data_IF_785523050633
#
_entry.id   IF_785523050633
#
_cell.length_a   1.000
_cell.length_b   1.000
_cell.length_c   1.000
_cell.angle_alpha   90.00
_cell.angle_beta   90.00
_cell.angle_gamma   90.00
#
_symmetry.space_group_name_H-M   'P 1'
#
loop_
_entity.id
_entity.type
_entity.pdbx_description
1 polymer ?
#
# COMPACT_ATOMS: atom_id res chain seq x y z
N UNK A 1 3.94 -77.87 67.07
CA UNK A 1 3.10 -76.20 66.12
C UNK A 1 3.90 -75.29 65.58
N UNK A 2 2.99 -75.78 64.50
CA UNK A 2 3.77 -74.56 63.77
C UNK A 2 3.27 -73.59 63.44
N UNK A 3 3.11 -72.07 63.19
CA UNK A 3 3.06 -70.88 63.24
C UNK A 3 3.12 -70.52 61.94
N UNK A 4 1.76 -70.39 61.38
CA UNK A 4 1.46 -70.31 60.00
C UNK A 4 1.87 -68.15 59.78
N UNK A 5 2.71 -68.20 58.66
CA UNK A 5 3.20 -66.80 59.08
C UNK A 5 2.27 -66.55 57.49
N UNK A 6 1.31 -65.26 58.21
CA UNK A 6 0.29 -64.74 56.88
C UNK A 6 1.46 -63.41 56.35
N UNK A 7 1.25 -63.62 54.71
CA UNK A 7 1.76 -62.79 53.68
C UNK A 7 0.52 -61.96 53.60
N UNK A 8 1.10 -60.79 53.78
CA UNK A 8 -0.13 -59.44 53.24
C UNK A 8 0.36 -59.49 51.77
N UNK A 9 0.00 -58.55 51.15
CA UNK A 9 0.27 -58.65 49.52
C UNK A 9 0.40 -57.26 49.30
N UNK A 10 1.95 -56.42 49.14
CA UNK A 10 1.90 -55.19 48.92
C UNK A 10 1.08 -54.52 47.65
N UNK A 11 -0.09 -53.84 47.51
CA UNK A 11 -0.35 -53.07 46.48
C UNK A 11 0.50 -52.07 45.93
N UNK A 12 0.91 -52.66 45.00
CA UNK A 12 1.81 -51.05 44.26
C UNK A 12 0.99 -50.59 43.77
N UNK A 13 0.80 -48.90 43.73
CA UNK A 13 -0.20 -48.44 42.66
C UNK A 13 0.99 -47.30 42.52
N UNK A 14 0.81 -48.00 40.85
CA UNK A 14 1.13 -47.41 39.70
C UNK A 14 0.51 -46.43 39.79
N UNK A 15 1.32 -45.09 40.05
CA UNK A 15 0.58 -43.52 39.68
C UNK A 15 1.29 -43.43 37.97
N UNK A 16 0.18 -43.30 37.35
CA UNK A 16 0.40 -43.00 35.74
C UNK A 16 0.22 -41.78 35.23
N UNK A 17 1.12 -40.76 35.66
CA UNK A 17 1.98 -39.47 34.74
C UNK A 17 0.94 -39.40 33.80
N UNK A 18 -0.25 -39.36 33.24
CA UNK A 18 -0.43 -39.00 32.12
C UNK A 18 0.29 -37.67 31.54
N UNK A 19 1.07 -37.77 31.18
CA UNK A 19 1.89 -36.80 30.09
C UNK A 19 0.62 -36.40 28.95
N UNK A 20 0.01 -35.50 29.19
CA UNK A 20 -0.82 -34.69 28.05
C UNK A 20 0.33 -34.20 27.75
N UNK A 21 0.09 -34.33 26.06
CA UNK A 21 1.07 -34.14 24.89
C UNK A 21 0.60 -32.22 25.00
N UNK A 22 1.68 -30.92 25.68
CA UNK A 22 1.74 -29.77 25.24
C UNK A 22 0.99 -29.18 24.08
N UNK A 23 -0.19 -29.22 23.83
CA UNK A 23 -0.76 -28.55 22.26
C UNK A 23 0.37 -27.55 22.00
N UNK A 24 1.14 -27.81 20.89
CA UNK A 24 1.55 -26.98 20.22
C UNK A 24 1.33 -25.62 19.93
N UNK A 25 1.26 -24.67 20.85
CA UNK A 25 0.63 -23.66 20.13
C UNK A 25 0.97 -23.47 18.70
N UNK A 26 -1.05 -22.57 17.93
CA UNK A 26 -0.75 -23.09 16.68
C UNK A 26 -0.54 -21.27 16.22
N UNK A 27 0.72 -21.90 15.51
CA UNK A 27 1.80 -20.44 15.39
C UNK A 27 1.44 -19.31 15.02
N UNK A 28 1.05 -18.35 15.49
CA UNK A 28 0.16 -17.35 15.11
C UNK A 28 -0.21 -17.24 13.48
N UNK A 29 -0.54 -16.97 12.57
CA UNK A 29 -0.66 -16.93 11.35
C UNK A 29 0.89 -15.62 10.90
N UNK A 30 1.76 -15.95 10.35
CA UNK A 30 2.57 -14.34 9.53
C UNK A 30 1.66 -13.39 9.07
N UNK A 31 1.99 -12.30 9.59
CA UNK A 31 1.31 -11.15 9.20
C UNK A 31 2.43 -11.08 7.45
N UNK A 32 1.40 -11.42 6.50
CA UNK A 32 2.07 -10.98 5.04
C UNK A 32 2.58 -9.61 4.89
N UNK A 33 3.89 -9.20 4.99
CA UNK A 33 4.04 -7.89 4.29
C UNK A 33 4.26 -7.84 2.63
N UNK A 34 3.71 -7.33 2.01
CA UNK A 34 3.26 -6.57 0.80
C UNK A 34 4.46 -5.49 0.07
N UNK A 35 4.75 -5.21 -1.03
CA UNK A 35 5.93 -4.35 -1.09
C UNK A 35 5.51 -3.78 -2.65
N UNK A 36 5.48 -2.34 -2.74
CA UNK A 36 5.48 -2.10 -4.58
C UNK A 36 7.36 -2.06 -4.86
N UNK A 37 7.11 -2.09 -6.14
CA UNK A 37 8.23 -2.36 -6.51
C UNK A 37 8.23 -1.47 -7.56
N UNK A 38 8.47 -0.59 -7.76
CA UNK A 38 8.58 0.66 -8.71
C UNK A 38 9.25 0.85 -10.00
N UNK A 39 9.47 0.98 -11.34
CA UNK A 39 9.55 0.81 -12.29
C UNK A 39 10.73 1.91 -11.96
N UNK A 40 10.84 2.78 -11.22
CA UNK A 40 12.04 4.03 -11.42
C UNK A 40 13.24 3.36 -10.42
N UNK A 41 12.94 2.62 -9.63
CA UNK A 41 13.60 2.44 -8.75
C UNK A 41 14.07 0.60 -8.23
N UNK A 42 13.93 0.17 -9.53
CA UNK A 42 14.38 -1.32 -9.81
C UNK A 42 16.00 -1.45 -9.05
N UNK A 43 16.89 -0.87 -8.97
CA UNK A 43 18.20 -1.15 -8.59
C UNK A 43 18.39 -1.60 -6.79
N UNK A 44 17.36 -0.57 -6.53
CA UNK A 44 17.02 -0.80 -5.05
C UNK A 44 16.13 -1.52 -4.39
N UNK A 45 15.06 -1.88 -5.36
CA UNK A 45 13.78 -2.24 -4.67
C UNK A 45 13.61 -3.44 -4.76
N UNK A 46 13.81 -4.02 -5.97
CA UNK A 46 14.06 -5.40 -6.05
C UNK A 46 15.13 -5.85 -4.72
N UNK A 47 16.50 -5.97 -4.80
CA UNK A 47 17.62 -6.24 -3.92
C UNK A 47 16.95 -6.28 -2.59
N UNK A 48 16.64 -4.87 -1.88
CA UNK A 48 15.18 -5.48 -1.17
C UNK A 48 14.30 -5.90 -0.68
N UNK A 49 13.99 -6.27 -1.58
CA UNK A 49 12.49 -6.98 -1.78
C UNK A 49 13.76 -8.65 -1.10
N UNK A 50 14.26 -9.40 -1.97
CA UNK A 50 15.24 -10.39 -2.19
C UNK A 50 15.88 -10.36 -0.97
N UNK A 51 16.46 -9.48 -0.49
CA UNK A 51 16.83 -9.57 0.43
C UNK A 51 15.79 -9.51 2.28
N UNK A 52 14.97 -9.33 2.17
CA UNK A 52 13.88 -9.40 3.09
C UNK A 52 12.64 -10.49 2.27
N UNK A 53 13.41 -11.99 1.86
CA UNK A 53 12.26 -12.83 1.17
C UNK A 53 11.65 -13.47 2.70
N UNK A 54 12.19 -13.52 3.76
CA UNK A 54 11.68 -14.37 4.72
C UNK A 54 9.97 -13.62 5.30
N UNK A 55 10.19 -12.80 5.32
CA UNK A 55 9.15 -11.14 5.38
C UNK A 55 7.80 -10.99 4.22
N UNK A 56 8.59 -10.60 3.08
CA UNK A 56 7.81 -10.06 1.75
C UNK A 56 7.50 -11.72 0.98
N UNK A 57 5.91 -12.05 0.78
CA UNK A 57 5.64 -12.86 0.20
C UNK A 57 5.11 -12.66 -1.00
N UNK A 58 4.72 -11.40 -1.02
CA UNK A 58 3.73 -10.82 -2.07
C UNK A 58 4.20 -9.15 -2.68
N UNK A 59 4.42 -9.24 -3.95
CA UNK A 59 5.29 -8.10 -4.08
C UNK A 59 3.97 -7.45 -5.41
N UNK A 60 3.95 -6.04 -5.77
CA UNK A 60 3.18 -5.44 -6.54
C UNK A 60 4.36 -4.75 -7.40
N UNK A 61 4.96 -5.26 -8.77
CA UNK A 61 5.18 -4.11 -9.55
C UNK A 61 4.45 -3.36 -10.30
N UNK A 62 4.80 -1.83 -9.80
CA UNK A 62 4.18 -1.00 -10.18
C UNK A 62 4.87 0.10 -11.59
N UNK A 63 4.27 -0.88 -12.95
CA UNK A 63 4.74 -0.95 -13.81
C UNK A 63 4.10 -0.90 -14.86
N UNK A 64 2.34 -0.99 -14.89
CA UNK A 64 1.48 -0.96 -15.80
C UNK A 64 0.36 0.96 -15.59
N UNK A 65 0.06 1.33 -16.63
CA UNK A 65 -0.98 2.50 -16.59
C UNK A 65 -1.82 2.15 -17.27
N UNK A 66 -3.66 2.12 -17.22
CA UNK A 66 -4.25 1.93 -18.52
C UNK A 66 -4.50 3.40 -18.85
N UNK A 67 -4.65 3.45 -20.19
CA UNK A 67 -5.09 4.24 -21.20
C UNK A 67 -5.85 4.06 -22.50
N UNK A 68 -6.82 5.53 -22.15
CA UNK A 68 -7.85 5.66 -23.01
C UNK A 68 -7.67 6.48 -24.56
N UNK A 69 -7.66 5.98 -25.54
CA UNK A 69 -7.58 6.91 -26.27
C UNK A 69 -8.05 6.55 -28.11
N UNK A 70 -8.95 7.15 -28.65
CA UNK A 70 -8.79 6.35 -29.87
C UNK A 70 -10.20 5.59 -29.66
N UNK A 71 -10.82 5.69 -28.72
CA UNK A 71 -11.76 4.85 -28.37
C UNK A 71 -11.43 3.53 -28.18
N UNK A 72 -10.71 3.09 -27.81
CA UNK A 72 -9.16 1.90 -27.38
C UNK A 72 -8.58 1.80 -25.76
N UNK A 73 -9.30 0.80 -25.16
CA UNK A 73 -7.93 1.19 -24.26
C UNK A 73 -7.11 -0.18 -24.27
N UNK A 74 -5.86 0.43 -23.56
CA UNK A 74 -5.04 -0.06 -23.48
C UNK A 74 -4.16 -0.14 -22.42
N UNK A 75 -3.26 -0.82 -22.42
CA UNK A 75 -2.13 -0.82 -21.05
C UNK A 75 -0.57 -0.94 -21.50
N UNK A 76 -0.04 -0.21 -20.84
CA UNK A 76 1.18 0.47 -21.29
C UNK A 76 1.99 0.05 -20.06
N UNK A 77 3.10 -0.69 -20.56
CA UNK A 77 4.30 -0.72 -19.62
C UNK A 77 5.21 0.34 -19.22
N UNK A 78 5.24 0.84 -18.36
CA UNK A 78 6.39 1.80 -17.78
C UNK A 78 7.78 1.24 -17.34
N UNK A 79 8.23 0.07 -17.52
CA UNK A 79 8.83 -0.60 -17.07
C UNK A 79 10.12 -0.88 -18.30
N UNK A 80 9.68 -0.86 -19.07
CA UNK A 80 10.35 -1.08 -20.47
C UNK A 80 11.37 -0.06 -20.76
N UNK A 81 10.45 1.26 -21.03
CA UNK A 81 11.41 2.69 -21.45
C UNK A 81 12.34 3.02 -20.14
N UNK A 82 11.65 2.49 -19.08
CA UNK A 82 12.51 3.10 -17.63
C UNK A 82 13.82 2.70 -17.99
N UNK A 83 13.98 0.88 -18.19
CA UNK A 83 15.03 0.24 -18.08
C UNK A 83 15.38 -0.64 -19.33
N UNK A 84 15.86 -0.02 -20.31
CA UNK A 84 16.02 -0.19 -21.63
C UNK A 84 16.92 -1.36 -21.21
N UNK A 85 17.78 -1.18 -20.58
CA UNK A 85 18.73 -2.18 -20.70
C UNK A 85 18.79 -4.14 -20.29
N UNK A 86 17.55 -3.86 -19.59
CA UNK A 86 16.94 -5.11 -18.57
C UNK A 86 15.29 -5.51 -18.91
N UNK A 87 15.59 -6.68 -20.27
CA UNK A 87 14.21 -6.97 -20.49
C UNK A 87 13.07 -7.01 -19.17
N UNK A 88 11.80 -6.73 -19.59
CA UNK A 88 11.05 -6.99 -18.24
C UNK A 88 10.83 -8.61 -17.69
N UNK A 89 11.22 -9.22 -18.52
CA UNK A 89 11.18 -10.84 -18.28
C UNK A 89 11.87 -10.87 -17.16
N UNK A 90 13.39 -10.71 -17.18
CA UNK A 90 14.09 -10.72 -16.01
C UNK A 90 13.77 -10.88 -14.98
N UNK A 91 13.16 -9.25 -14.07
CA UNK A 91 12.87 -9.14 -13.01
C UNK A 91 11.77 -9.84 -12.36
N UNK A 92 10.79 -10.30 -13.50
CA UNK A 92 9.79 -11.36 -13.11
C UNK A 92 10.34 -12.60 -12.80
N UNK A 93 11.38 -13.14 -13.65
CA UNK A 93 11.60 -14.45 -13.58
C UNK A 93 12.49 -14.78 -12.35
N UNK A 94 13.31 -13.51 -11.95
CA UNK A 94 13.68 -13.36 -10.47
C UNK A 94 12.71 -13.37 -9.28
N UNK A 95 11.63 -12.73 -9.89
CA UNK A 95 10.85 -12.67 -8.44
C UNK A 95 9.73 -14.33 -8.40
N UNK A 96 10.03 -14.54 -9.43
CA UNK A 96 8.99 -15.66 -9.62
C UNK A 96 9.62 -17.10 -8.98
N UNK A 97 11.10 -16.76 -9.60
CA UNK A 97 11.93 -17.64 -9.10
C UNK A 97 12.61 -17.91 -7.09
N UNK A 98 12.18 -16.48 -6.92
CA UNK A 98 12.10 -16.55 -5.43
C UNK A 98 11.14 -17.00 -4.50
N UNK A 99 9.94 -17.46 -5.28
CA UNK A 99 8.84 -17.91 -4.73
C UNK A 99 7.54 -16.75 -4.30
N UNK A 100 7.89 -15.62 -4.80
CA UNK A 100 6.74 -14.48 -4.37
C UNK A 100 5.59 -14.50 -5.39
N UNK A 101 4.85 -13.72 -4.46
CA UNK A 101 3.31 -13.97 -5.67
C UNK A 101 3.82 -12.73 -6.28
N UNK A 102 3.44 -12.34 -7.09
CA UNK A 102 3.40 -11.27 -8.23
C UNK A 102 2.19 -10.80 -8.08
N UNK A 103 2.01 -9.44 -8.03
CA UNK A 103 0.26 -9.07 -7.89
C UNK A 103 0.63 -7.45 -9.07
N UNK A 104 1.10 -7.13 -10.50
CA UNK A 104 1.61 -5.96 -10.44
C UNK A 104 0.25 -4.84 -10.24
N UNK A 105 0.81 -3.81 -9.92
CA UNK A 105 0.12 -2.48 -10.11
C UNK A 105 -0.46 -1.91 -11.35
N UNK A 106 -1.43 -1.21 -11.77
CA UNK A 106 -2.08 -0.84 -12.65
C UNK A 106 -2.35 0.51 -12.79
N UNK A 107 -1.89 1.67 -12.96
CA UNK A 107 -2.60 3.44 -12.54
C UNK A 107 -3.75 3.72 -13.86
N UNK A 108 -4.55 4.45 -13.07
CA UNK A 108 -5.67 4.86 -13.76
C UNK A 108 -4.82 6.47 -14.40
N UNK A 109 -3.86 6.11 -15.72
CA UNK A 109 -3.25 7.11 -16.79
C UNK A 109 -4.11 7.61 -17.72
N UNK A 110 -5.41 8.33 -17.25
CA UNK A 110 -6.66 8.81 -17.88
C UNK A 110 -6.80 10.25 -17.80
N UNK A 111 -7.23 10.77 -18.66
CA UNK A 111 -7.08 12.31 -18.45
C UNK A 111 -8.87 12.66 -18.00
N UNK A 112 -8.82 14.05 -16.89
CA UNK A 112 -9.96 14.07 -16.43
C UNK A 112 -11.62 13.62 -16.61
N UNK A 113 -12.22 12.64 -16.10
CA UNK A 113 -13.43 12.23 -16.26
C UNK A 113 -13.55 11.36 -17.33
N UNK A 114 -12.30 11.00 -18.55
CA UNK A 114 -12.10 9.65 -19.26
C UNK A 114 -12.38 8.73 -18.28
N UNK A 115 -11.97 7.99 -17.64
CA UNK A 115 -12.20 7.09 -17.38
C UNK A 115 -13.82 7.03 -16.39
N UNK A 116 -14.23 7.50 -15.99
CA UNK A 116 -15.62 7.28 -15.27
C UNK A 116 -16.49 7.86 -16.40
N UNK A 117 -16.36 8.61 -17.92
CA UNK A 117 -16.86 7.96 -19.15
C UNK A 117 -16.64 6.78 -19.62
N UNK A 118 -15.45 6.17 -19.65
CA UNK A 118 -15.14 5.01 -20.51
C UNK A 118 -16.48 3.67 -19.81
N UNK A 119 -16.04 3.79 -18.15
CA UNK A 119 -16.89 2.84 -17.12
C UNK A 119 -18.21 3.25 -17.47
N UNK A 120 -18.94 4.50 -17.83
CA UNK A 120 -20.47 4.43 -17.78
C UNK A 120 -20.88 3.73 -18.66
N UNK A 121 -20.42 3.14 -20.03
CA UNK A 121 -20.50 1.96 -20.56
C UNK A 121 -20.69 0.41 -20.23
N UNK A 122 -21.45 -0.34 -21.08
CA UNK A 122 -21.53 -1.60 -20.55
C UNK A 122 -20.44 -2.11 -22.00
N UNK A 123 -20.05 -1.45 -22.86
CA UNK A 123 -18.84 -1.81 -23.97
C UNK A 123 -17.73 -1.41 -23.01
N UNK A 124 -17.29 0.07 -22.81
CA UNK A 124 -16.07 0.39 -21.84
C UNK A 124 -15.81 -0.55 -20.93
N UNK A 125 -16.60 -0.71 -19.51
CA UNK A 125 -16.51 -1.24 -18.89
C UNK A 125 -15.87 -3.04 -19.41
N UNK A 126 -16.45 -3.94 -20.47
CA UNK A 126 -15.96 -4.58 -21.06
C UNK A 126 -14.98 -4.56 -21.70
N UNK A 127 -14.15 -3.35 -22.02
CA UNK A 127 -12.58 -3.49 -23.11
C UNK A 127 -11.96 -3.23 -22.10
N UNK A 128 -11.75 -2.52 -20.51
CA UNK A 128 -11.14 -2.20 -19.47
C UNK A 128 -10.96 -4.00 -18.84
N UNK A 129 -12.23 -4.31 -18.79
CA UNK A 129 -11.91 -5.91 -17.82
C UNK A 129 -10.74 -6.67 -18.91
N UNK A 130 -11.22 -6.94 -20.38
CA UNK A 130 -10.55 -7.61 -20.92
C UNK A 130 -9.18 -7.49 -20.89
N UNK A 131 -8.82 -5.73 -21.18
CA UNK A 131 -7.44 -5.72 -21.50
C UNK A 131 -6.75 -5.57 -20.02
N UNK A 132 -7.42 -5.60 -18.73
CA UNK A 132 -6.74 -5.81 -17.72
C UNK A 132 -6.41 -7.49 -17.10
N UNK A 133 -7.50 -8.34 -17.46
CA UNK A 133 -7.40 -9.90 -17.75
C UNK A 133 -6.78 -10.17 -18.61
N UNK A 134 -6.33 -9.71 -19.62
CA UNK A 134 -5.31 -10.44 -20.82
C UNK A 134 -4.02 -10.20 -20.21
N UNK A 135 -3.38 -9.20 -19.69
CA UNK A 135 -2.05 -8.60 -19.13
C UNK A 135 -1.66 -9.66 -18.45
N UNK A 136 -2.59 -9.98 -16.94
CA UNK A 136 -2.67 -10.64 -16.05
C UNK A 136 -2.28 -12.26 -16.54
N UNK A 137 -3.43 -12.96 -17.36
CA UNK A 137 -3.26 -14.14 -17.91
C UNK A 137 -2.03 -14.93 -18.60
N UNK A 138 -1.96 -13.53 -20.23
CA UNK A 138 -0.58 -13.53 -20.62
C UNK A 138 0.61 -13.62 -20.02
N UNK A 139 0.67 -13.15 -18.81
CA UNK A 139 2.02 -12.65 -18.09
C UNK A 139 1.86 -13.51 -16.74
N UNK A 140 1.08 -14.96 -16.80
CA UNK A 140 1.00 -15.50 -15.92
C UNK A 140 1.12 -15.15 -14.35
N UNK A 141 0.57 -13.81 -13.91
CA UNK A 141 0.93 -13.15 -12.92
C UNK A 141 -0.24 -13.68 -11.89
N UNK A 142 -0.13 -13.06 -10.73
CA UNK A 142 -1.00 -14.29 -9.33
C UNK A 142 -2.45 -13.36 -9.16
N UNK A 143 -2.48 -12.71 -9.73
CA UNK A 143 -3.62 -10.96 -9.93
C UNK A 143 -3.46 -9.73 -10.09
N UNK A 144 -3.90 -8.87 -9.84
CA UNK A 144 -4.04 -7.60 -10.07
C UNK A 144 -4.21 -6.87 -9.26
N UNK A 145 -3.83 -5.58 -8.92
CA UNK A 145 -3.59 -4.33 -8.03
C UNK A 145 -4.16 -2.92 -8.74
N UNK A 146 -5.51 -2.21 -8.53
CA UNK A 146 -5.73 -1.37 -9.42
C UNK A 146 -5.84 -0.12 -8.15
N UNK A 147 -4.86 0.33 -8.50
CA UNK A 147 -4.30 1.62 -8.08
C UNK A 147 -4.77 3.26 -9.37
N UNK A 148 -6.10 3.42 -9.43
CA UNK A 148 -6.76 3.90 -10.40
C UNK A 148 -7.27 5.55 -8.95
N UNK A 149 -6.64 6.25 -9.45
CA UNK A 149 -7.09 7.66 -8.49
C UNK A 149 -7.35 9.02 -9.31
N UNK A 150 -6.78 8.76 -10.74
CA UNK A 150 -7.43 10.20 -11.03
C UNK A 150 -9.19 10.35 -11.03
N UNK A 151 -9.93 9.07 -10.96
CA UNK A 151 -11.12 9.74 -11.01
C UNK A 151 -11.64 9.69 -9.71
N UNK A 152 -11.12 9.83 -8.66
CA UNK A 152 -11.02 10.36 -7.38
C UNK A 152 -10.53 11.66 -7.44
N UNK A 153 -9.45 11.81 -7.52
CA UNK A 153 -8.51 12.92 -7.18
C UNK A 153 -8.38 14.03 -8.55
N UNK A 154 -9.06 13.97 -9.54
CA UNK A 154 -8.94 14.63 -11.08
C UNK A 154 -10.26 14.74 -11.15
N UNK A 155 -10.54 14.31 -11.03
CA UNK A 155 -12.77 13.91 -11.33
C UNK A 155 -12.93 15.13 -10.01
N UNK A 156 -12.58 14.69 -9.22
CA UNK A 156 -13.11 15.76 -8.16
C UNK A 156 -14.32 15.25 -7.78
N UNK A 157 -15.02 15.14 -6.30
CA UNK A 157 -15.96 14.84 -5.78
C UNK A 157 -17.24 15.17 -6.34
N UNK A 158 -17.68 16.39 -7.36
CA UNK A 158 -18.75 16.41 -7.68
C UNK A 158 -19.08 15.79 -8.91
N UNK A 159 -17.98 14.83 -8.95
CA UNK A 159 -18.01 13.29 -10.38
C UNK A 159 -18.53 12.37 -9.63
N UNK A 160 -18.65 12.00 -8.16
CA UNK A 160 -18.37 10.74 -7.41
C UNK A 160 -19.65 9.87 -7.29
N UNK A 161 -20.47 10.93 -7.13
CA UNK A 161 -22.05 10.17 -6.80
C UNK A 161 -22.57 9.57 -8.18
N UNK A 162 -22.01 10.02 -9.69
CA UNK A 162 -22.41 9.08 -10.96
C UNK A 162 -21.75 8.76 -11.00
N UNK A 163 -19.99 8.73 -11.15
CA UNK A 163 -19.16 7.40 -10.92
C UNK A 163 -19.46 6.11 -10.27
N UNK A 164 -19.56 6.38 -8.96
CA UNK A 164 -19.45 4.96 -7.89
C UNK A 164 -20.05 4.06 -8.52
N UNK A 165 -21.72 3.70 -9.40
CA UNK A 165 -22.18 3.09 -9.60
C UNK A 165 -21.50 2.27 -10.91
N UNK A 166 -20.69 2.91 -11.46
CA UNK A 166 -19.66 2.69 -12.75
C UNK A 166 -18.58 1.93 -12.36
N UNK A 167 -18.22 2.53 -11.54
CA UNK A 167 -16.63 2.25 -10.62
C UNK A 167 -17.34 0.26 -10.16
N UNK A 168 -18.43 0.67 -9.25
CA UNK A 168 -18.57 -0.98 -8.18
C UNK A 168 -18.89 -1.99 -9.60
N UNK A 169 -19.67 -1.57 -10.93
CA UNK A 169 -19.88 -2.94 -12.26
C UNK A 169 -18.95 -3.13 -12.54
N UNK A 170 -17.69 -2.13 -12.76
CA UNK A 170 -16.59 -2.21 -13.42
C UNK A 170 -15.32 -3.30 -12.24
N UNK A 171 -15.58 -3.10 -11.00
CA UNK A 171 -14.95 -4.14 -10.18
C UNK A 171 -15.25 -5.56 -9.88
N UNK A 172 -17.00 -5.55 -10.18
CA UNK A 172 -17.73 -7.02 -10.15
C UNK A 172 -17.16 -7.59 -11.48
N UNK A 173 -17.05 -6.77 -12.31
CA UNK A 173 -16.88 -7.71 -13.91
C UNK A 173 -15.54 -7.92 -14.03
N UNK A 174 -14.60 -7.20 -13.25
CA UNK A 174 -13.41 -7.37 -13.24
C UNK A 174 -12.68 -8.90 -12.09
N UNK A 175 -13.51 -8.45 -10.81
CA UNK A 175 -13.23 -9.77 -9.99
C UNK A 175 -13.77 -11.60 -10.63
N UNK A 176 -15.05 -11.24 -11.52
CA UNK A 176 -15.19 -12.44 -12.24
C UNK A 176 -14.16 -12.99 -12.97
N UNK A 177 -13.92 -11.90 -14.05
CA UNK A 177 -13.07 -12.50 -15.14
C UNK A 177 -11.92 -13.11 -14.06
N UNK A 178 -11.22 -12.30 -13.03
CA UNK A 178 -10.08 -12.74 -12.44
C UNK A 178 -10.21 -14.14 -11.85
N UNK A 179 -11.16 -13.88 -10.89
CA UNK A 179 -11.52 -15.45 -10.02
C UNK A 179 -11.78 -16.60 -11.21
N UNK A 180 -12.49 -16.38 -12.29
CA UNK A 180 -12.80 -17.20 -13.61
C UNK A 180 -11.30 -18.30 -13.71
N UNK A 181 -10.52 -17.67 -13.47
CA UNK A 181 -8.78 -17.98 -13.48
C UNK A 181 -8.42 -18.30 -12.41
N UNK A 182 -8.63 -18.17 -11.23
CA UNK A 182 -8.07 -18.23 -10.10
C UNK A 182 -7.08 -16.98 -9.68
N UNK A 183 -7.12 -16.02 -10.15
CA UNK A 183 -6.44 -14.89 -10.07
C UNK A 183 -7.03 -13.85 -9.06
N UNK A 184 -6.05 -13.38 -8.44
CA UNK A 184 -6.89 -12.58 -7.45
C UNK A 184 -6.98 -10.86 -7.89
N UNK A 185 -7.99 -10.00 -6.73
CA UNK A 185 -8.01 -8.43 -7.43
C UNK A 185 -7.73 -7.99 -6.09
N UNK A 186 -6.70 -6.95 -6.07
CA UNK A 186 -6.38 -5.91 -5.13
C UNK A 186 -6.81 -4.88 -5.66
N UNK A 187 -7.57 -3.99 -4.87
CA UNK A 187 -7.76 -2.45 -4.90
C UNK A 187 -6.82 -1.60 -3.91
N UNK A 188 -6.25 -0.51 -4.47
CA UNK A 188 -5.23 0.37 -3.57
C UNK A 188 -5.95 1.82 -3.63
N UNK A 189 -6.41 2.11 -2.26
CA UNK A 189 -7.36 3.16 -2.77
C UNK A 189 -6.93 4.45 -0.88
N UNK A 190 -6.79 5.49 -1.48
CA UNK A 190 -7.20 6.74 -0.51
C UNK A 190 -8.24 6.32 0.80
N UNK A 191 -8.09 7.18 1.94
CA UNK A 191 -8.53 6.60 3.27
C UNK A 191 -9.94 6.48 2.33
N UNK A 192 -11.09 5.98 3.89
CA UNK A 192 -12.25 6.15 3.81
C UNK A 192 -12.54 5.83 5.39
N UNK A 193 -13.32 7.35 5.95
CA UNK A 193 -13.26 7.00 7.26
C UNK A 193 -15.47 6.29 7.01
N UNK A 194 -16.18 5.90 8.10
CA UNK A 194 -17.31 5.60 8.17
C UNK A 194 -18.14 6.86 7.54
N UNK A 195 -18.89 6.62 6.25
CA UNK A 195 -19.55 7.87 5.87
C UNK A 195 -20.66 7.83 6.45
N UNK A 196 -21.38 7.13 7.56
CA UNK A 196 -22.95 7.46 8.21
C UNK A 196 -22.26 8.71 9.31
N UNK A 197 -20.98 8.54 9.47
CA UNK A 197 -20.74 9.94 10.58
C UNK A 197 -20.48 11.16 10.16
N UNK A 198 -20.45 11.36 9.01
CA UNK A 198 -20.19 13.12 7.86
C UNK A 198 -18.70 12.73 7.90
N UNK A 199 -17.64 11.95 8.37
CA UNK A 199 -16.59 11.99 7.87
C UNK A 199 -16.13 11.40 6.52
N UNK A 200 -16.58 11.64 5.56
CA UNK A 200 -16.51 11.66 4.25
C UNK A 200 -14.50 11.01 3.39
N UNK A 201 -14.30 10.10 3.43
CA UNK A 201 -12.99 10.34 2.88
C UNK A 201 -13.65 10.15 1.22
N UNK A 202 -13.08 9.53 0.14
CA UNK A 202 -13.08 8.94 -0.86
C UNK A 202 -14.51 7.92 -1.14
N UNK A 203 -15.60 8.40 -0.49
CA UNK A 203 -16.51 6.90 -0.70
C UNK A 203 -16.86 6.78 -2.64
N UNK A 204 -16.33 7.27 -3.33
CA UNK A 204 -16.26 6.83 -4.68
C UNK A 204 -15.67 5.37 -4.76
N UNK A 205 -14.96 5.25 -4.02
CA UNK A 205 -14.51 3.77 -3.91
C UNK A 205 -15.12 2.39 -3.90
N UNK A 206 -16.38 2.94 -2.71
CA UNK A 206 -17.47 2.33 -2.66
C UNK A 206 -16.88 1.07 -1.95
N UNK A 207 -15.92 1.09 -0.93
CA UNK A 207 -15.94 -0.23 0.00
C UNK A 207 -16.82 -1.35 0.06
N UNK A 208 -17.71 -0.62 0.65
CA UNK A 208 -18.81 -1.61 1.18
C UNK A 208 -19.03 -2.88 -0.05
N UNK A 209 -19.33 -2.19 -1.15
CA UNK A 209 -20.31 -2.47 -1.75
C UNK A 209 -19.32 -3.22 -3.10
N UNK A 210 -18.00 -3.31 -3.40
CA UNK A 210 -16.95 -4.21 -3.73
C UNK A 210 -16.25 -5.41 -2.67
N UNK A 211 -16.19 -5.07 -1.69
CA UNK A 211 -16.40 -6.04 -0.04
C UNK A 211 -16.14 -7.39 -0.76
N UNK A 212 -17.29 -7.49 -0.69
CA UNK A 212 -17.73 -9.10 -1.19
C UNK A 212 -16.81 -10.07 -2.65
N UNK A 213 -16.10 -8.95 -3.32
CA UNK A 213 -15.81 -9.47 -4.43
C UNK A 213 -14.65 -9.27 -5.17
N UNK A 214 -13.97 -8.42 -3.34
CA UNK A 214 -12.21 -8.43 -3.89
C UNK A 214 -11.33 -8.86 -3.33
N UNK A 215 -10.12 -9.55 -3.61
CA UNK A 215 -9.30 -10.43 -2.32
C UNK A 215 -8.46 -9.47 -1.48
N UNK A 216 -8.00 -8.34 -1.75
CA UNK A 216 -7.26 -6.89 -1.11
C UNK A 216 -7.77 -5.85 -0.98
N UNK A 217 -8.06 -4.88 0.12
CA UNK A 217 -7.85 -3.58 0.02
C UNK A 217 -6.80 -3.28 0.13
N UNK A 218 -5.85 -2.05 0.12
CA UNK A 218 -4.91 -1.73 0.24
C UNK A 218 -4.96 -0.48 0.32
N UNK A 219 -5.34 0.15 1.76
CA UNK A 219 -5.51 1.45 1.75
C UNK A 219 -4.41 2.40 2.29
N UNK A 220 -3.99 3.38 1.55
CA UNK A 220 -2.59 4.80 1.59
C UNK A 220 -3.11 5.46 2.71
N UNK A 221 -2.59 4.52 3.99
CA UNK A 221 -3.01 5.51 5.35
C UNK A 221 -2.13 6.19 5.39
N UNK A 222 -1.26 7.22 4.65
CA UNK A 222 -0.28 8.13 4.52
C UNK A 222 -0.55 9.56 3.79
N UNK A 223 0.11 10.76 3.82
CA UNK A 223 -0.18 12.18 3.12
C UNK A 223 -1.28 12.47 3.97
N UNK A 224 -1.47 12.30 4.90
CA UNK A 224 -2.32 12.96 5.96
C UNK A 224 -2.34 14.43 5.73
N UNK A 225 -1.13 15.04 6.22
CA UNK A 225 -0.33 16.35 5.83
C UNK A 225 0.24 16.29 4.33
N UNK A 226 -0.03 17.16 3.51
CA UNK A 226 0.35 17.45 2.48
C UNK A 226 0.82 19.04 2.20
N UNK A 227 -0.17 19.70 1.87
CA UNK A 227 0.04 20.98 1.78
C UNK A 227 0.73 22.07 2.77
N UNK A 228 1.04 21.19 4.07
CA UNK A 228 1.41 22.07 5.32
C UNK A 228 1.96 20.85 6.18
N UNK A 229 2.91 21.65 7.05
CA UNK A 229 3.58 20.89 7.88
C UNK A 229 2.58 20.02 9.05
N UNK A 230 3.22 18.72 9.15
CA UNK A 230 2.31 17.81 9.86
C UNK A 230 2.88 16.44 10.17
N UNK A 231 2.03 15.68 10.80
CA UNK A 231 1.85 13.99 10.14
C UNK A 231 1.89 13.84 9.05
N UNK A 232 2.48 12.67 8.68
CA UNK A 232 2.48 11.56 7.59
C UNK A 232 0.68 10.84 7.56
N UNK A 233 1.14 10.07 8.27
CA UNK A 233 -0.22 8.67 8.78
C UNK A 233 -0.30 8.87 9.89
N UNK A 234 -1.12 10.36 10.79
CA UNK A 234 -1.25 10.20 12.34
C UNK A 234 -1.99 8.88 12.47
N UNK A 235 -1.40 7.65 13.79
CA UNK A 235 -1.98 6.70 14.20
C UNK A 235 -3.50 6.62 14.61
N UNK A 236 -4.13 7.66 15.19
CA UNK A 236 -5.64 8.02 15.75
C UNK A 236 -6.47 7.73 14.36
N UNK A 237 -5.58 8.48 13.05
CA UNK A 237 -6.51 8.62 11.56
C UNK A 237 -6.52 7.46 11.26
N UNK A 238 -5.01 6.77 11.27
CA UNK A 238 -4.85 5.00 10.39
C UNK A 238 -5.96 4.33 11.30
N UNK A 239 -6.23 4.39 12.61
CA UNK A 239 -6.87 3.30 13.29
C UNK A 239 -8.17 3.26 13.20
N UNK A 240 -8.94 5.00 12.84
CA UNK A 240 -10.41 5.32 12.52
C UNK A 240 -10.71 5.09 10.99
N UNK A 241 -9.23 4.86 10.15
CA UNK A 241 -10.13 4.49 8.62
C UNK A 241 -9.95 2.71 8.56
N UNK A 242 -8.97 1.97 9.61
CA UNK A 242 -9.21 0.61 9.92
C UNK A 242 -9.94 0.06 10.29
N UNK A 243 -10.60 0.72 11.34
CA UNK A 243 -12.11 0.53 12.22
C UNK A 243 -13.22 0.29 11.08
N UNK A 244 -13.27 1.45 10.39
CA UNK A 244 -14.45 1.04 9.74
C UNK A 244 -13.98 -0.01 8.30
N UNK A 245 -13.11 -0.25 7.54
CA UNK A 245 -12.79 -1.39 6.73
C UNK A 245 -13.05 -2.42 7.22
N UNK A 246 -12.67 -2.67 8.88
CA UNK A 246 -12.86 -4.27 9.40
C UNK A 246 -14.34 -4.08 9.70
N UNK A 247 -14.80 -3.61 9.74
CA UNK A 247 -16.49 -3.23 10.36
C UNK A 247 -17.15 -4.18 8.56
N UNK A 248 -16.60 -3.98 7.59
CA UNK A 248 -17.57 -3.86 6.27
C UNK A 248 -16.48 -5.25 5.93
N UNK A 249 -15.62 -5.42 6.16
CA UNK A 249 -14.61 -6.93 5.61
C UNK A 249 -13.99 -7.70 6.27
N UNK A 250 -13.75 -8.61 6.00
CA UNK A 250 -12.66 -9.52 6.95
C UNK A 250 -11.31 -8.95 7.01
N UNK A 251 -10.85 -8.66 8.04
CA UNK A 251 -9.70 -8.17 8.41
C UNK A 251 -8.16 -8.71 7.68
N UNK A 252 -8.64 -10.00 7.06
CA UNK A 252 -7.34 -10.45 6.25
C UNK A 252 -7.63 -10.31 4.59
N UNK A 253 -8.61 -9.24 4.53
CA UNK A 253 -8.64 -8.87 3.11
C UNK A 253 -7.97 -7.28 3.20
N UNK A 254 -7.90 -6.93 4.52
CA UNK A 254 -6.92 -5.23 4.80
C UNK A 254 -5.77 -5.07 4.98
N UNK A 255 -5.31 -4.15 4.10
CA UNK A 255 -3.93 -4.26 4.10
C UNK A 255 -3.47 -2.06 4.25
N UNK A 256 -2.57 -2.47 5.67
CA UNK A 256 -2.25 -1.04 6.05
C UNK A 256 -0.98 -0.38 4.94
N UNK A 257 -1.48 0.62 4.39
CA UNK A 257 0.09 0.97 3.86
C UNK A 257 0.48 1.69 4.77
N UNK A 258 2.21 1.70 4.77
CA UNK A 258 2.66 2.29 5.24
C UNK A 258 3.68 3.47 4.27
N UNK A 259 4.16 4.66 4.32
CA UNK A 259 5.42 5.41 3.91
C UNK A 259 6.07 5.39 4.72
N UNK A 260 7.03 4.75 3.65
CA UNK A 260 8.36 4.67 2.87
C UNK A 260 9.28 5.84 2.90
N UNK A 261 8.90 7.17 3.37
CA UNK A 261 9.07 8.47 2.85
C UNK A 261 8.51 9.89 3.77
N UNK A 262 9.09 10.47 4.16
CA UNK A 262 8.79 11.87 5.05
C UNK A 262 8.43 12.87 4.25
N UNK A 263 8.34 14.21 4.43
CA UNK A 263 7.95 15.10 4.03
C UNK A 263 8.99 16.44 4.41
N UNK A 264 9.41 17.50 3.85
CA UNK A 264 10.71 18.18 4.18
C UNK A 264 9.72 19.90 3.57
N UNK A 265 9.26 20.97 4.44
CA UNK A 265 8.32 21.40 4.19
C UNK A 265 9.10 22.79 4.84
N UNK A 266 9.52 24.08 4.05
CA UNK A 266 10.15 25.37 4.55
C UNK A 266 9.10 26.27 5.21
N UNK A 267 9.34 25.95 6.56
CA UNK A 267 8.26 26.62 7.04
C UNK A 267 8.36 28.70 7.58
N UNK A 268 9.99 28.61 7.35
CA UNK A 268 10.51 30.21 8.02
C UNK A 268 11.81 30.68 6.39
N UNK A 269 11.51 31.64 5.93
CA UNK A 269 12.92 32.09 5.46
C UNK A 269 13.00 33.63 5.72
N UNK A 270 14.28 33.48 6.29
CA UNK A 270 15.27 34.76 6.58
C UNK A 270 15.87 35.21 5.53
N UNK A 271 16.12 36.18 5.14
CA UNK A 271 16.91 37.19 4.04
C UNK A 271 16.33 37.04 2.96
N UNK A 272 17.19 36.73 1.67
CA UNK A 272 17.20 36.73 0.64
C UNK A 272 17.51 35.83 0.26
N UNK A 273 16.73 34.93 -0.23
CA UNK A 273 17.24 33.41 -1.15
C UNK A 273 18.22 33.61 -2.19
N UNK A 274 18.87 33.29 -2.74
CA UNK A 274 19.84 32.62 -4.41
C UNK A 274 18.79 32.87 -5.31
N UNK A 275 18.35 33.02 -6.27
CA UNK A 275 17.27 33.22 -7.51
C UNK A 275 17.23 31.80 -8.07
N UNK A 276 18.17 31.02 -8.03
CA UNK A 276 18.15 29.72 -8.27
C UNK A 276 17.04 28.67 -7.60
N UNK A 277 17.33 29.14 -6.06
CA UNK A 277 16.53 28.29 -5.16
C UNK A 277 15.46 28.82 -4.36
N UNK A 278 15.20 30.87 -4.91
CA UNK A 278 14.04 31.07 -4.23
C UNK A 278 12.40 30.70 -4.55
N UNK A 279 12.61 29.66 -5.75
CA UNK A 279 11.33 29.29 -6.21
C UNK A 279 11.03 28.22 -5.63
N UNK A 280 12.19 27.20 -4.94
CA UNK A 280 11.45 26.19 -3.72
C UNK A 280 11.70 26.24 -2.47
N UNK A 281 12.24 27.75 -1.86
CA UNK A 281 12.76 28.04 -0.81
C UNK A 281 11.91 29.08 -0.27
N UNK A 282 10.48 28.77 -0.21
CA UNK A 282 9.85 29.70 0.06
C UNK A 282 8.78 29.57 1.05
N UNK A 283 8.32 30.00 2.30
CA UNK A 283 7.34 29.67 3.18
C UNK A 283 5.63 29.09 2.38
N UNK A 284 5.16 27.82 2.54
CA UNK A 284 4.60 27.48 2.10
C UNK A 284 4.38 26.85 0.44
N UNK A 285 6.30 26.82 0.32
CA UNK A 285 5.96 26.51 -1.16
C UNK A 285 5.90 24.48 -0.83
N UNK A 286 5.65 23.93 -2.05
CA UNK A 286 5.50 22.24 -2.03
C UNK A 286 6.39 21.54 -1.11
N UNK A 287 5.83 20.77 -0.30
CA UNK A 287 7.31 20.06 0.54
C UNK A 287 8.25 18.92 -0.23
N UNK A 288 9.20 19.23 -0.40
CA UNK A 288 9.72 18.49 -0.83
C UNK A 288 9.92 16.48 0.12
N UNK A 289 9.68 15.68 -1.01
CA UNK A 289 10.35 14.61 -0.06
C UNK A 289 11.46 13.78 -0.28
N UNK A 290 11.45 12.76 0.56
CA UNK A 290 12.79 12.26 1.03
C UNK A 290 12.60 11.21 1.68
N UNK A 291 13.82 9.38 1.49
CA UNK A 291 13.30 8.19 1.93
C UNK A 291 13.42 8.01 3.27
N UNK A 292 12.48 7.14 4.14
CA UNK A 292 12.62 7.11 5.43
C UNK A 292 14.21 6.68 5.43
N UNK A 293 14.60 5.79 4.79
CA UNK A 293 16.44 5.57 5.06
C UNK A 293 17.24 6.63 5.26
N UNK A 294 16.78 7.88 4.83
CA UNK A 294 17.74 9.24 4.64
C UNK A 294 17.70 9.46 5.89
N UNK A 295 16.52 9.56 6.74
CA UNK A 295 16.22 10.72 6.96
C UNK A 295 17.16 10.84 8.57
N UNK A 296 17.49 10.15 8.88
CA UNK A 296 18.82 10.12 10.10
C UNK A 296 19.86 11.03 9.30
N UNK A 297 20.62 10.51 7.84
CA UNK A 297 21.47 11.35 7.61
C UNK A 297 21.17 12.35 7.36
N UNK A 298 19.72 13.04 7.05
CA UNK A 298 19.43 14.43 7.07
C UNK A 298 19.55 15.31 7.84
N UNK A 299 18.91 15.04 8.98
CA UNK A 299 19.05 15.11 10.50
C UNK A 299 20.65 15.58 10.92
N UNK A 300 21.33 14.77 10.82
CA UNK A 300 22.62 14.55 11.31
C UNK A 300 23.21 15.31 10.95
N UNK A 301 23.41 15.98 9.55
CA UNK A 301 23.89 16.39 7.87
C UNK A 301 23.84 18.36 8.52
N UNK A 302 22.87 18.34 9.19
CA UNK A 302 21.96 19.79 9.61
C UNK A 302 22.31 19.75 11.26
N UNK A 303 22.67 19.40 11.87
CA UNK A 303 22.95 18.98 13.26
C UNK A 303 21.31 19.28 14.40
N UNK A 304 19.90 18.38 13.86
CA UNK A 304 19.38 18.33 13.87
C UNK A 304 18.81 17.22 14.88
N UNK A 305 18.28 17.24 15.92
CA UNK A 305 17.73 15.92 16.89
C UNK A 305 16.02 15.63 16.51
N UNK A 306 15.90 14.59 16.23
CA UNK A 306 14.91 13.64 15.74
C UNK A 306 13.99 13.32 16.56
N UNK A 307 12.75 13.72 17.01
CA UNK A 307 12.33 13.98 18.28
C UNK A 307 10.51 13.13 17.72
N UNK A 308 10.28 11.94 19.00
CA UNK A 308 8.44 11.50 18.93
C UNK A 308 7.89 12.11 19.25
N UNK A 309 6.81 12.46 18.14
CA UNK A 309 5.63 12.37 18.48
C UNK A 309 4.90 11.82 18.94
N UNK A 310 4.59 11.36 20.62
CA UNK A 310 3.73 10.66 20.83
C UNK A 310 2.04 10.61 20.71
N UNK A 311 1.45 11.78 20.55
CA UNK A 311 0.32 12.02 19.96
C UNK A 311 0.15 11.40 18.39
N UNK A 312 1.00 11.19 17.58
CA UNK A 312 0.93 11.11 16.07
C UNK A 312 1.53 9.81 15.90
N UNK A 313 2.58 9.13 16.67
CA UNK A 313 2.66 8.05 16.78
C UNK A 313 4.37 7.90 15.27
N UNK A 314 4.60 9.57 15.34
CA UNK A 314 5.95 9.48 14.14
C UNK A 314 6.85 10.71 14.62
N UNK A 315 8.05 10.24 13.78
CA UNK A 315 9.72 10.83 14.33
C UNK A 315 9.48 12.31 13.15
N UNK A 316 9.64 13.52 13.82
CA UNK A 316 9.65 14.63 13.10
C UNK A 316 11.16 15.93 13.54
N UNK A 317 11.70 16.62 12.74
CA UNK A 317 12.91 17.36 13.38
C UNK A 317 12.85 18.34 12.36
N UNK A 318 13.56 19.65 12.94
CA UNK A 318 14.12 20.74 12.56
C UNK A 318 14.87 20.84 12.37
N UNK A 319 15.47 21.83 10.92
CA UNK A 319 16.89 22.10 10.85
C UNK A 319 16.43 23.46 9.87
N UNK A 320 18.17 24.51 9.91
CA UNK A 320 17.92 25.15 9.10
C UNK A 320 18.80 24.87 8.08
N UNK A 321 18.78 25.97 6.71
CA UNK A 321 19.86 25.34 5.72
C UNK A 321 20.40 27.14 5.31
N UNK A 322 21.57 27.20 5.08
CA UNK A 322 21.82 28.56 4.95
C UNK A 322 22.19 28.45 3.11
N UNK A 323 21.96 29.52 2.67
CA UNK A 323 22.21 29.96 1.60
C UNK A 323 22.59 31.30 1.06
N UNK A 324 24.12 31.35 0.92
CA UNK A 324 24.95 32.51 0.80
C UNK A 324 24.28 33.67 1.91
N UNK A 325 25.03 33.09 3.29
CA UNK A 325 24.41 34.04 4.04
C UNK A 325 23.17 33.88 4.80
N UNK A 326 21.90 33.82 3.78
CA UNK A 326 20.47 33.58 4.63
C UNK A 326 19.80 32.18 4.77
N UNK A 327 19.21 32.15 5.90
CA UNK A 327 18.83 30.83 6.32
C UNK A 327 17.53 30.89 5.53
N UNK A 328 17.21 29.06 6.03
CA UNK A 328 15.61 28.83 5.75
C UNK A 328 15.76 27.77 6.48
N UNK A 329 14.45 27.88 7.25
CA UNK A 329 14.28 26.51 8.25
C UNK A 329 13.07 25.96 7.60
N UNK A 330 13.44 24.45 7.77
CA UNK A 330 12.58 23.32 7.49
C UNK A 330 11.85 22.74 8.24
N UNK A 331 10.78 21.73 8.14
CA UNK A 331 10.27 20.87 9.12
C UNK A 331 10.37 19.75 8.51
N UNK A 332 11.15 18.55 9.12
CA UNK A 332 10.45 17.22 8.65
C UNK A 332 10.10 16.27 9.14
#
# INVERSE_FOLDING_TARGET
>A
MLKKAQIIPAIAVVLALSLAPAMAENPQPRKIYSGWVPYYSMKTSLPAVLNNIDLIREVMPFWYTLKFAGNKVSITDLYSPANPSVPITTPLATMKGAGLSIIPTITDGTDKLVLSNLLSTENGRQAAVQAINNLVLTNNFDGIDLDFENFAFVDGNTSWDKTKPYWVAFVKSLSAALHANGKLLSITTPYLLDPTTGKKGYYVYAWAEIAPVIDRLRIMTYDYSVAKPGPIGPLSWTESTLKYAVSIMPASKVFVGLAGYGRDWVTKVEGVCPADVAKTVVAGAKAATFVMSNAANLAAGYGATIQYNETHQEATFTYQKIYNGNTATGLS
#
